data_IF_015710184155
#
_entry.id   IF_015710184155
#
_cell.length_a   1.000
_cell.length_b   1.000
_cell.length_c   1.000
_cell.angle_alpha   90.00
_cell.angle_beta   90.00
_cell.angle_gamma   90.00
#
_symmetry.space_group_name_H-M   'P 1'
#
loop_
_entity.id
_entity.type
_entity.pdbx_description
1 polymer ?
#
# COMPACT_ATOMS: atom_id res chain seq x y z
N UNK A 1 9.95 23.03 24.04
CA UNK A 1 9.68 21.82 23.42
C UNK A 1 9.75 21.41 23.33
N UNK A 2 9.67 21.21 22.81
CA UNK A 2 9.60 20.36 22.37
C UNK A 2 9.19 19.99 21.89
N UNK A 3 9.17 19.75 21.99
CA UNK A 3 8.52 19.77 20.94
C UNK A 3 8.79 18.43 20.70
N UNK A 4 8.65 19.00 20.51
CA UNK A 4 8.66 17.84 20.01
C UNK A 4 8.50 17.06 19.44
N UNK A 5 9.10 16.30 18.90
CA UNK A 5 9.03 15.33 17.86
C UNK A 5 6.99 15.10 18.82
N UNK A 6 6.39 15.28 17.65
CA UNK A 6 4.99 14.67 17.96
C UNK A 6 4.58 13.14 17.13
N UNK A 7 4.88 12.27 18.40
CA UNK A 7 4.59 10.96 17.72
C UNK A 7 3.07 10.96 17.08
N UNK A 8 2.22 11.43 17.55
CA UNK A 8 1.04 10.88 16.87
C UNK A 8 1.09 12.11 15.71
N UNK A 9 1.49 12.87 14.97
CA UNK A 9 2.17 13.47 13.61
C UNK A 9 2.61 12.57 12.83
N UNK A 10 3.97 11.78 13.61
CA UNK A 10 4.88 10.81 12.60
C UNK A 10 3.92 9.70 12.29
N UNK A 11 2.99 9.11 13.32
CA UNK A 11 2.09 8.66 13.12
C UNK A 11 0.94 8.28 12.24
N UNK A 12 0.32 9.75 12.14
CA UNK A 12 -0.08 9.88 11.04
C UNK A 12 0.40 10.08 9.74
N UNK A 13 1.54 10.49 9.48
CA UNK A 13 2.44 10.19 8.22
C UNK A 13 2.64 9.06 7.77
N UNK A 14 2.77 8.29 8.78
CA UNK A 14 3.07 7.06 8.78
C UNK A 14 1.75 6.03 7.75
N UNK A 15 0.67 6.67 8.27
CA UNK A 15 -0.63 5.73 8.10
C UNK A 15 -0.98 6.37 6.49
N UNK A 16 -0.63 7.87 6.47
CA UNK A 16 -0.94 8.37 5.43
C UNK A 16 -0.07 7.48 4.05
N UNK A 17 1.16 7.25 3.97
CA UNK A 17 2.18 6.49 3.52
C UNK A 17 1.31 5.22 2.97
N UNK A 18 1.41 4.68 4.33
CA UNK A 18 0.46 3.13 3.66
C UNK A 18 -0.69 3.18 3.04
N UNK A 19 -1.44 4.08 3.29
CA UNK A 19 -2.74 4.06 2.31
C UNK A 19 -2.49 4.49 1.62
N UNK A 20 -1.78 5.68 0.78
CA UNK A 20 -1.22 5.76 -0.59
C UNK A 20 -0.90 4.86 -1.31
N UNK A 21 0.16 3.63 -0.60
CA UNK A 21 0.46 2.61 -0.60
C UNK A 21 -0.34 1.58 -1.61
N UNK A 22 -1.04 1.19 -0.56
CA UNK A 22 -2.10 0.80 -0.58
C UNK A 22 -3.40 0.78 -1.65
N UNK A 23 -3.76 1.68 -1.78
CA UNK A 23 -4.57 2.01 -2.88
C UNK A 23 -3.67 2.04 -4.38
N UNK A 24 -2.68 2.67 -4.47
CA UNK A 24 -1.78 2.30 -5.50
C UNK A 24 -2.10 1.04 -6.18
N UNK A 25 -1.76 0.20 -4.86
CA UNK A 25 -1.63 -1.34 -5.46
C UNK A 25 -2.50 -2.00 -5.99
N UNK A 26 -3.65 -1.26 -5.06
CA UNK A 26 -5.20 -1.98 -5.67
C UNK A 26 -5.55 -1.51 -6.79
N UNK A 27 -5.27 -0.40 -7.06
CA UNK A 27 -5.58 0.33 -8.07
C UNK A 27 -5.13 -0.70 -9.65
N UNK A 28 -3.73 -0.84 -9.25
CA UNK A 28 -2.89 -1.52 -10.40
C UNK A 28 -3.76 -2.83 -10.49
N UNK A 29 -4.17 -3.31 -9.51
CA UNK A 29 -4.71 -4.41 -9.73
C UNK A 29 -6.38 -4.82 -10.20
N UNK A 30 -6.98 -3.82 -10.07
CA UNK A 30 -8.29 -3.59 -10.65
C UNK A 30 -8.28 -3.18 -12.21
N UNK A 31 -7.08 -2.32 -12.57
CA UNK A 31 -7.06 -2.06 -13.90
C UNK A 31 -6.15 -3.01 -14.69
N UNK A 32 -5.08 -4.54 -14.12
CA UNK A 32 -4.74 -5.26 -14.71
C UNK A 32 -5.87 -6.56 -14.83
N UNK A 33 -7.21 -6.75 -13.61
CA UNK A 33 -7.92 -7.49 -13.71
C UNK A 33 -9.35 -6.56 -14.61
N UNK A 34 -9.32 -5.90 -14.90
CA UNK A 34 -10.52 -5.14 -15.35
C UNK A 34 -11.55 -5.09 -14.36
N UNK A 35 -10.99 -4.95 -13.44
CA UNK A 35 -11.55 -4.27 -12.17
C UNK A 35 -12.37 -6.10 -11.46
N UNK A 36 -12.24 -7.06 -11.74
CA UNK A 36 -12.43 -8.36 -11.33
C UNK A 36 -11.24 -9.19 -10.59
N UNK A 37 -11.52 -8.88 -8.95
CA UNK A 37 -10.68 -8.79 -7.92
C UNK A 37 -10.99 -9.15 -6.58
N UNK A 38 -10.59 -9.87 -5.92
CA UNK A 38 -11.33 -9.95 -4.58
C UNK A 38 -10.91 -8.44 -4.03
N UNK A 39 -11.59 -7.54 -3.82
CA UNK A 39 -10.89 -6.92 -3.31
C UNK A 39 -10.35 -6.94 -1.10
N UNK A 40 -10.69 -7.67 -0.44
CA UNK A 40 -10.08 -7.49 0.65
C UNK A 40 -9.08 -8.81 0.43
N UNK A 41 -8.89 -9.57 -0.50
CA UNK A 41 -7.91 -10.10 -0.59
C UNK A 41 -6.89 -9.64 -0.76
N UNK A 42 -7.00 -8.79 -1.78
CA UNK A 42 -6.22 -7.91 -2.59
C UNK A 42 -5.42 -6.67 -1.26
N UNK A 43 -6.47 -6.25 -0.53
CA UNK A 43 -6.02 -5.00 0.27
C UNK A 43 -5.14 -5.31 1.23
N UNK A 44 -5.62 -7.04 1.43
CA UNK A 44 -4.87 -7.54 2.51
C UNK A 44 -3.31 -7.45 1.90
N UNK A 45 -3.03 -8.22 0.93
CA UNK A 45 -2.47 -8.49 0.10
C UNK A 45 -0.89 -6.83 -0.20
N UNK A 46 -1.65 -6.01 0.11
CA UNK A 46 -1.08 -5.00 -0.39
C UNK A 46 -0.74 -4.33 0.98
N UNK A 47 -1.10 -4.72 2.19
CA UNK A 47 -1.02 -4.15 3.38
C UNK A 47 0.60 -5.06 3.86
N UNK A 48 0.20 -6.16 3.52
CA UNK A 48 1.60 -7.04 3.93
C UNK A 48 2.63 -6.74 2.69
N UNK A 49 2.52 -7.01 1.75
CA UNK A 49 3.60 -5.89 0.66
C UNK A 49 4.17 -5.25 1.59
N UNK A 50 3.54 -3.89 1.61
CA UNK A 50 3.80 -2.54 2.50
C UNK A 50 4.74 -2.81 3.79
N UNK A 51 4.47 -4.00 4.88
CA UNK A 51 5.12 -3.99 6.13
C UNK A 51 6.10 -4.42 5.51
N UNK A 52 6.26 -5.39 4.19
CA UNK A 52 7.53 -6.56 3.89
C UNK A 52 8.29 -5.08 3.63
N UNK A 53 8.28 -4.49 2.54
CA UNK A 53 8.93 -3.41 1.74
C UNK A 53 8.36 -2.13 1.30
N UNK A 54 8.35 -1.47 2.29
CA UNK A 54 7.25 -0.21 2.41
C UNK A 54 8.00 1.03 1.33
N UNK A 55 9.41 0.62 0.88
CA UNK A 55 10.40 1.05 -0.04
C UNK A 55 10.15 0.70 -1.35
N UNK A 56 9.46 -0.14 -1.52
CA UNK A 56 8.95 -0.25 -2.78
C UNK A 56 8.27 0.30 -3.86
N UNK A 57 8.19 -0.01 -4.98
CA UNK A 57 6.94 0.59 -6.09
C UNK A 57 6.27 -0.81 -5.97
N UNK A 58 4.91 0.12 -5.55
CA UNK A 58 3.60 -0.62 -5.51
C UNK A 58 2.73 -1.06 -6.43
N UNK A 59 3.39 -0.14 -7.89
CA UNK A 59 2.94 -0.55 -9.05
C UNK A 59 4.01 -1.88 -9.67
N UNK A 60 4.64 -1.59 -9.25
CA UNK A 60 5.70 -2.95 -9.75
C UNK A 60 5.57 -4.06 -9.24
N UNK A 61 4.87 -4.07 -7.82
CA UNK A 61 5.15 -5.05 -7.20
C UNK A 61 3.22 -5.83 -7.44
N UNK A 62 2.74 -4.91 -7.79
CA UNK A 62 1.39 -5.54 -8.21
C UNK A 62 1.50 -5.84 -10.03
N UNK A 63 2.05 -5.54 -10.67
CA UNK A 63 2.27 -6.01 -11.95
C UNK A 63 2.97 -7.51 -11.74
N UNK A 64 3.70 -7.61 -11.11
CA UNK A 64 4.61 -8.92 -10.83
C UNK A 64 3.35 -9.68 -9.91
N UNK A 65 3.06 -9.43 -9.02
CA UNK A 65 1.61 -10.73 -8.34
C UNK A 65 0.67 -10.92 -9.34
N UNK A 66 0.39 -10.17 -10.22
CA UNK A 66 -0.64 -10.50 -11.15
C UNK A 66 -0.44 -11.45 -12.17
N UNK A 67 1.13 -11.17 -12.63
CA UNK A 67 1.40 -12.08 -13.54
C UNK A 67 1.39 -13.57 -13.31
N UNK A 68 2.16 -13.36 -11.72
CA UNK A 68 2.33 -14.87 -11.48
C UNK A 68 1.60 -16.04 -12.00
#
# INVERSE_FOLDING_TARGET
>A
MTKEVNPEFDEKRFNEAREAWCRAYVHVWSDLSKGVYDKEAIEKAADEHWQRSPNSDPVLIAAVEFTK
#
